data_IF_089320540927
#
_entry.id   IF_089320540927
#
_cell.length_a   1.000
_cell.length_b   1.000
_cell.length_c   1.000
_cell.angle_alpha   90.00
_cell.angle_beta   90.00
_cell.angle_gamma   90.00
#
_symmetry.space_group_name_H-M   'P 1'
#
loop_
_entity.id
_entity.type
_entity.pdbx_description
1 polymer ?
#
# COMPACT_ATOMS: atom_id res chain seq x y z
N UNK A 1 31.84 14.30 22.61
CA UNK A 1 30.72 13.89 21.50
C UNK A 1 29.44 13.27 21.96
N UNK A 2 29.50 11.88 22.79
CA UNK A 2 28.52 11.16 23.46
C UNK A 2 26.83 11.87 23.70
N UNK A 3 27.45 13.21 24.43
CA UNK A 3 26.57 14.03 25.02
C UNK A 3 25.69 14.42 23.89
N UNK A 4 26.36 15.34 23.00
CA UNK A 4 26.26 15.90 21.82
C UNK A 4 24.73 15.51 21.28
N UNK A 5 25.56 14.20 20.94
CA UNK A 5 24.89 13.45 20.43
C UNK A 5 22.83 12.65 21.10
N UNK A 6 23.08 12.82 21.95
CA UNK A 6 22.33 12.35 23.02
C UNK A 6 21.49 13.35 23.09
N UNK A 7 21.67 14.29 23.24
CA UNK A 7 20.68 16.04 23.21
C UNK A 7 20.44 15.53 22.27
N UNK A 8 20.66 15.71 20.88
CA UNK A 8 20.07 16.23 19.37
C UNK A 8 19.01 14.90 19.42
N UNK A 9 19.54 13.95 19.79
CA UNK A 9 18.21 12.88 19.42
C UNK A 9 17.05 12.26 20.24
N UNK A 10 17.54 12.81 21.72
CA UNK A 10 16.42 13.14 22.35
C UNK A 10 15.32 14.04 22.63
N UNK A 11 15.99 15.07 21.84
CA UNK A 11 15.43 16.55 21.50
C UNK A 11 14.59 16.43 20.31
N UNK A 12 14.80 15.47 18.87
CA UNK A 12 14.02 15.22 17.73
C UNK A 12 13.26 14.34 17.78
N UNK A 13 13.91 12.92 18.40
CA UNK A 13 12.66 11.81 18.80
C UNK A 13 11.29 12.85 19.89
N UNK A 14 11.60 13.36 20.37
CA UNK A 14 10.81 13.99 21.75
C UNK A 14 9.55 14.49 20.49
N UNK A 15 10.26 15.31 19.64
CA UNK A 15 9.19 16.35 18.84
C UNK A 15 8.67 15.09 17.76
N UNK A 16 9.82 14.81 17.33
CA UNK A 16 8.44 13.49 16.20
C UNK A 16 7.77 12.98 16.63
N UNK A 17 8.14 12.19 17.90
CA UNK A 17 6.72 11.55 18.03
C UNK A 17 5.47 12.23 18.78
N UNK A 18 5.83 13.29 19.31
CA UNK A 18 4.86 14.16 19.95
C UNK A 18 3.73 14.46 18.61
N UNK A 19 4.80 15.24 17.46
CA UNK A 19 4.01 15.41 16.48
C UNK A 19 3.12 14.14 15.52
N UNK A 20 3.73 13.12 15.53
CA UNK A 20 3.23 12.32 14.80
C UNK A 20 2.07 11.86 15.74
N UNK A 21 2.19 11.56 17.25
CA UNK A 21 1.18 11.29 17.86
C UNK A 21 -0.21 12.35 17.54
N UNK A 22 0.55 13.68 17.53
CA UNK A 22 -1.12 14.65 17.32
C UNK A 22 -1.69 14.42 15.89
N UNK A 23 -0.69 14.04 14.85
CA UNK A 23 -1.43 13.65 13.45
C UNK A 23 -2.31 12.58 13.46
N UNK A 24 -1.63 11.48 13.90
CA UNK A 24 -2.27 10.38 14.30
C UNK A 24 -4.12 10.26 15.18
N UNK A 25 -3.83 11.17 16.32
CA UNK A 25 -5.05 11.72 17.23
C UNK A 25 -5.80 12.40 16.23
N UNK A 26 -5.60 13.40 15.36
CA UNK A 26 -6.58 13.78 14.63
C UNK A 26 -6.74 13.17 13.79
N UNK A 27 -6.56 12.02 12.88
CA UNK A 27 -6.80 11.58 11.56
C UNK A 27 -8.16 10.58 12.62
N UNK A 28 -7.75 9.46 13.41
CA UNK A 28 -8.31 8.73 14.04
C UNK A 28 -9.28 9.61 14.84
N UNK A 29 -9.19 10.72 15.25
CA UNK A 29 -10.71 11.30 15.53
C UNK A 29 -11.98 11.63 14.34
N UNK A 30 -11.38 12.01 12.96
CA UNK A 30 -11.99 12.18 11.73
C UNK A 30 -12.40 11.01 11.17
N UNK A 31 -11.57 9.49 11.50
CA UNK A 31 -12.09 8.11 11.13
C UNK A 31 -13.24 7.89 11.58
N UNK A 32 -13.53 8.10 13.08
CA UNK A 32 -14.47 7.48 14.11
C UNK A 32 -15.60 8.22 13.74
N UNK A 33 -15.66 9.43 13.72
CA UNK A 33 -17.06 10.44 13.28
C UNK A 33 -17.38 10.21 11.55
N UNK A 34 -16.75 9.33 10.95
CA UNK A 34 -16.76 8.90 9.89
C UNK A 34 -17.38 7.76 9.84
N UNK A 35 -16.59 6.54 10.30
CA UNK A 35 -16.84 5.10 10.99
C UNK A 35 -18.30 4.67 11.96
N UNK A 36 -18.56 5.95 13.07
CA UNK A 36 -19.44 5.48 13.86
C UNK A 36 -21.28 5.72 13.22
N UNK A 37 -21.24 6.79 12.12
CA UNK A 37 -22.15 6.52 11.65
C UNK A 37 -22.70 5.50 10.52
N UNK A 38 -21.55 4.53 10.58
CA UNK A 38 -22.15 3.18 9.64
C UNK A 38 -22.35 2.07 10.77
N UNK A 39 -21.39 2.14 12.17
CA UNK A 39 -21.25 0.91 12.46
C UNK A 39 -21.77 1.05 14.25
N UNK A 40 -21.61 0.47 14.97
CA UNK A 40 -21.40 0.47 15.99
C UNK A 40 -20.11 1.20 16.92
N UNK A 41 -20.37 1.81 18.14
CA UNK A 41 -19.66 2.76 18.41
C UNK A 41 -18.34 1.85 18.94
N UNK A 42 -18.62 0.38 19.45
CA UNK A 42 -17.35 -0.41 19.72
C UNK A 42 -16.33 -0.94 18.25
N UNK A 43 -17.82 -1.50 17.34
CA UNK A 43 -17.06 -1.77 16.32
C UNK A 43 -16.28 -0.61 15.13
N UNK A 44 -16.90 0.55 15.61
CA UNK A 44 -16.38 1.83 14.71
C UNK A 44 -14.68 1.79 15.65
N UNK A 45 -14.41 1.78 16.73
CA UNK A 45 -13.33 2.18 17.28
C UNK A 45 -12.25 0.95 16.73
N UNK A 46 -12.30 0.11 17.02
CA UNK A 46 -11.92 -1.40 16.45
C UNK A 46 -11.57 -0.76 14.82
N UNK A 47 -12.56 -0.48 14.46
CA UNK A 47 -12.06 -0.35 12.66
C UNK A 47 -11.20 1.00 12.74
N UNK A 48 -11.22 2.15 13.68
CA UNK A 48 -10.48 3.23 13.69
C UNK A 48 -9.02 2.88 13.80
N UNK A 49 -8.93 1.60 14.96
CA UNK A 49 -7.67 1.19 15.35
C UNK A 49 -6.74 1.06 14.39
N UNK A 50 -7.25 -0.10 13.26
CA UNK A 50 -6.58 -0.55 12.87
C UNK A 50 -6.39 0.55 11.34
N UNK A 51 -7.09 0.96 10.75
CA UNK A 51 -6.60 1.87 10.24
C UNK A 51 -4.89 3.44 10.84
N UNK A 52 -5.10 3.28 11.69
CA UNK A 52 -4.04 3.68 12.05
C UNK A 52 -2.56 3.28 12.09
N UNK A 53 -2.53 2.20 11.44
CA UNK A 53 -1.88 1.67 10.92
C UNK A 53 -0.78 2.07 9.44
N UNK A 54 -1.50 2.26 9.09
CA UNK A 54 -1.70 3.32 7.24
C UNK A 54 -1.22 4.47 7.70
N UNK A 55 -2.55 5.17 8.23
CA UNK A 55 -2.15 6.85 8.85
C UNK A 55 -0.86 6.84 9.00
N UNK A 56 -0.24 6.05 10.09
CA UNK A 56 0.71 6.35 10.78
C UNK A 56 2.05 6.51 9.95
N UNK A 57 2.17 5.18 8.97
CA UNK A 57 2.88 5.43 8.18
C UNK A 57 3.24 6.53 7.11
N UNK A 58 2.35 6.47 6.49
CA UNK A 58 2.22 8.22 5.60
C UNK A 58 2.31 9.01 5.94
N UNK A 59 1.68 9.19 7.31
CA UNK A 59 1.75 10.85 8.33
C UNK A 59 3.46 10.74 8.51
N UNK A 60 4.13 10.10 8.95
CA UNK A 60 5.42 9.79 9.23
C UNK A 60 6.71 10.30 8.77
N UNK A 61 6.97 10.53 8.15
CA UNK A 61 7.87 11.44 7.02
C UNK A 61 7.43 13.05 7.08
N UNK A 62 6.20 13.68 7.39
CA UNK A 62 6.21 15.07 7.71
C UNK A 62 6.35 15.40 9.25
N UNK A 63 5.77 14.04 10.06
CA UNK A 63 5.92 14.04 11.36
C UNK A 63 7.45 14.34 11.63
N UNK A 64 8.33 13.59 10.96
CA UNK A 64 9.82 13.65 10.90
C UNK A 64 10.53 15.49 10.77
N UNK A 65 9.68 15.60 9.45
CA UNK A 65 10.36 16.86 9.08
C UNK A 65 9.98 17.92 9.91
N UNK A 66 8.45 17.92 10.46
CA UNK A 66 7.95 19.43 11.52
C UNK A 66 8.33 18.42 13.24
N UNK A 67 8.95 17.40 13.84
CA UNK A 67 9.28 16.99 14.50
C UNK A 67 10.81 17.90 14.53
N UNK A 68 11.43 17.50 13.74
CA UNK A 68 12.97 18.05 13.49
C UNK A 68 12.86 18.80 13.29
N UNK A 69 12.16 20.03 12.37
CA UNK A 69 12.46 21.52 12.58
C UNK A 69 11.94 22.05 14.04
N UNK A 70 11.13 21.31 14.68
CA UNK A 70 10.54 22.50 15.99
C UNK A 70 11.93 22.16 17.17
N UNK A 71 12.50 20.97 17.08
CA UNK A 71 13.53 20.53 17.71
C UNK A 71 14.33 21.80 17.91
N UNK A 72 15.06 21.61 16.15
CA UNK A 72 16.19 22.20 15.70
C UNK A 72 15.99 24.08 16.02
N UNK A 73 15.05 24.47 15.84
CA UNK A 73 14.62 25.43 15.85
C UNK A 73 14.23 26.09 17.28
N UNK A 74 14.13 25.39 18.16
CA UNK A 74 13.54 25.22 19.75
C UNK A 74 15.47 25.17 20.36
N UNK A 75 16.31 24.28 20.15
CA UNK A 75 17.24 24.58 20.30
C UNK A 75 18.19 25.87 19.75
N UNK A 76 17.93 26.45 18.70
CA UNK A 76 18.62 27.66 17.93
C UNK A 76 18.30 28.83 18.68
N UNK A 77 16.37 28.61 19.37
CA UNK A 77 15.91 30.05 20.25
C UNK A 77 16.66 29.72 21.23
N UNK A 78 16.77 28.90 22.00
CA UNK A 78 17.61 28.64 23.42
C UNK A 78 19.17 28.95 23.37
N UNK A 79 19.36 29.14 22.14
CA UNK A 79 21.28 29.09 21.85
C UNK A 79 22.68 27.71 21.87
N UNK A 80 21.53 26.78 22.57
CA UNK A 80 22.06 25.65 22.66
C UNK A 80 22.48 25.33 21.00
N UNK A 81 22.35 25.29 20.34
CA UNK A 81 22.67 25.04 18.71
C UNK A 81 23.69 26.01 18.56
N UNK A 82 24.04 26.86 18.74
CA UNK A 82 25.09 28.29 18.94
C UNK A 82 26.15 27.52 19.48
N UNK A 83 26.12 26.99 20.92
CA UNK A 83 27.19 26.82 22.07
C UNK A 83 27.22 26.02 21.32
N UNK A 84 26.85 24.31 20.35
CA UNK A 84 27.28 22.95 20.31
C UNK A 84 27.90 23.40 19.06
N UNK A 85 27.73 24.07 18.18
CA UNK A 85 28.38 24.69 17.06
C UNK A 85 30.07 25.39 17.37
N UNK A 86 29.95 26.09 18.20
CA UNK A 86 31.28 27.27 18.68
C UNK A 86 31.81 25.90 19.68
N UNK A 87 31.50 24.91 20.29
CA UNK A 87 32.18 23.26 20.73
C UNK A 87 32.46 22.96 19.60
N UNK A 88 32.57 23.01 17.96
CA UNK A 88 33.26 22.01 17.05
C UNK A 88 32.19 21.52 16.41
N UNK A 89 30.62 21.48 16.66
CA UNK A 89 30.19 21.05 15.40
C UNK A 89 29.53 21.04 14.37
N UNK A 90 30.42 21.65 13.17
CA UNK A 90 30.39 21.46 12.29
C UNK A 90 29.57 21.27 11.14
N UNK A 91 28.71 21.96 10.29
CA UNK A 91 27.63 21.54 9.48
C UNK A 91 27.57 20.61 8.61
N UNK A 92 28.90 19.96 8.26
CA UNK A 92 29.00 18.02 7.50
C UNK A 92 28.49 17.10 9.12
N UNK A 93 28.90 17.46 10.28
CA UNK A 93 28.75 16.81 11.29
C UNK A 93 27.06 16.77 11.77
N UNK A 94 26.50 18.09 12.00
CA UNK A 94 25.42 18.19 12.16
C UNK A 94 24.53 17.04 11.27
N UNK A 95 25.10 17.13 9.65
CA UNK A 95 23.92 16.75 8.85
C UNK A 95 24.19 14.86 9.01
N UNK A 96 25.30 14.87 9.43
CA UNK A 96 26.00 13.06 9.57
C UNK A 96 25.05 12.70 10.69
N UNK A 97 24.72 13.63 11.92
CA UNK A 97 24.05 12.78 13.01
C UNK A 97 22.70 13.15 12.48
N UNK A 98 21.94 14.05 11.94
CA UNK A 98 20.58 14.13 11.58
C UNK A 98 20.46 12.67 10.76
N UNK A 99 21.30 12.50 9.67
CA UNK A 99 21.62 11.53 8.53
C UNK A 99 21.26 10.13 8.75
N UNK A 100 22.15 9.87 10.60
CA UNK A 100 22.07 8.42 10.77
C UNK A 100 20.63 8.57 11.34
N UNK A 101 20.27 9.72 12.50
CA UNK A 101 18.77 9.79 12.82
C UNK A 101 17.74 8.91 12.00
N UNK A 102 17.92 9.96 10.55
CA UNK A 102 16.78 9.96 9.57
C UNK A 102 17.24 8.13 8.94
N UNK A 103 18.19 7.98 9.15
CA UNK A 103 18.22 6.42 8.31
C UNK A 103 17.86 5.51 9.86
N UNK A 104 18.11 5.45 10.66
CA UNK A 104 17.67 4.42 11.99
C UNK A 104 15.94 4.70 11.51
N UNK A 105 15.49 5.87 11.80
CA UNK A 105 13.87 6.45 11.10
C UNK A 105 13.26 5.64 9.88
N UNK A 106 14.01 5.78 9.31
CA UNK A 106 13.54 5.24 7.67
C UNK A 106 13.69 3.56 7.66
N UNK A 107 15.10 2.65 8.33
CA UNK A 107 14.70 1.20 8.79
C UNK A 107 13.23 0.84 9.50
N UNK A 108 13.66 1.89 10.28
CA UNK A 108 12.26 1.27 11.42
C UNK A 108 11.02 1.25 11.02
N UNK A 109 10.54 2.21 9.79
CA UNK A 109 9.68 2.34 9.01
C UNK A 109 9.30 1.58 8.09
N UNK A 110 10.48 1.02 7.25
CA UNK A 110 10.59 0.05 6.11
C UNK A 110 9.98 -1.13 7.01
N UNK A 111 10.48 -1.73 7.97
CA UNK A 111 9.74 -2.42 8.74
C UNK A 111 8.11 -2.50 9.11
N UNK A 112 7.62 -1.55 9.75
CA UNK A 112 6.38 -0.99 9.71
C UNK A 112 5.72 -1.26 8.43
N UNK A 113 6.09 -0.48 7.79
CA UNK A 113 5.60 -0.88 6.07
C UNK A 113 5.45 -2.18 5.45
N UNK A 114 6.03 -2.69 5.97
CA UNK A 114 5.99 -4.57 5.89
C UNK A 114 5.68 -5.30 6.47
N UNK A 115 5.93 -5.34 7.47
CA UNK A 115 5.10 -5.59 8.45
C UNK A 115 3.55 -5.54 8.93
N UNK A 116 3.62 -4.30 10.22
CA UNK A 116 2.80 -3.90 10.64
C UNK A 116 1.39 -3.14 9.71
N UNK A 117 1.67 -2.59 8.66
CA UNK A 117 1.13 -2.07 7.69
C UNK A 117 -0.09 -2.92 7.41
N UNK A 118 0.59 -4.14 6.81
CA UNK A 118 -0.14 -4.94 5.81
C UNK A 118 -1.30 -6.25 6.87
N UNK A 119 -0.80 -6.71 8.01
CA UNK A 119 -0.81 -6.73 9.05
C UNK A 119 -2.43 -6.32 9.26
N UNK A 120 -2.31 -5.15 10.12
CA UNK A 120 -3.63 -4.07 9.92
C UNK A 120 -4.48 -4.10 9.34
N UNK A 121 -3.88 -4.03 8.00
CA UNK A 121 -5.07 -4.09 7.40
C UNK A 121 -5.95 -5.44 6.74
N UNK A 122 -5.61 -6.71 6.85
CA UNK A 122 -5.82 -7.36 6.92
C UNK A 122 -7.04 -7.76 8.35
N UNK A 123 -5.91 -7.66 9.34
CA UNK A 123 -7.53 -6.95 10.33
C UNK A 123 -8.12 -6.23 10.17
N UNK A 124 -8.27 -5.14 9.33
CA UNK A 124 -9.24 -4.47 9.00
C UNK A 124 -10.51 -5.08 8.48
N UNK A 125 -10.18 -5.80 6.82
CA UNK A 125 -11.05 -6.36 6.27
C UNK A 125 -11.18 -7.79 7.07
N UNK A 126 -10.60 -8.64 7.87
CA UNK A 126 -11.35 -9.30 8.50
C UNK A 126 -12.62 -8.83 8.87
N UNK A 127 -12.18 -7.37 10.15
CA UNK A 127 -13.35 -7.12 10.88
C UNK A 127 -14.78 -6.80 10.48
N UNK A 128 -14.05 -5.62 9.00
CA UNK A 128 -15.42 -5.29 8.15
C UNK A 128 -16.25 -6.19 7.32
N UNK A 129 -15.80 -7.82 7.49
CA UNK A 129 -16.47 -8.90 7.10
C UNK A 129 -17.00 -9.30 7.93
N UNK A 130 -16.76 -9.52 8.80
CA UNK A 130 -17.53 -9.57 10.27
C UNK A 130 -19.02 -8.94 10.52
N UNK A 131 -18.53 -8.01 10.38
CA UNK A 131 -19.76 -6.98 10.87
C UNK A 131 -21.04 -6.81 9.17
N UNK A 132 -20.16 -6.85 8.49
CA UNK A 132 -20.89 -6.85 7.00
C UNK A 132 -21.87 -8.07 7.28
N UNK A 133 -20.97 -9.09 7.36
CA UNK A 133 -22.05 -10.39 7.57
C UNK A 133 -23.49 -10.18 8.69
N UNK A 134 -23.01 -9.99 9.91
CA UNK A 134 -24.14 -9.26 11.06
C UNK A 134 -25.41 -8.66 10.40
N UNK A 135 -25.16 -7.66 9.55
CA UNK A 135 -26.40 -6.78 9.07
C UNK A 135 -26.54 -7.11 7.55
N UNK A 136 -27.25 -7.68 7.04
CA UNK A 136 -27.96 -7.63 6.03
C UNK A 136 -27.72 -7.90 4.55
N UNK A 137 -27.36 -8.33 4.03
CA UNK A 137 -27.44 -8.71 2.37
C UNK A 137 -27.02 -6.29 2.01
N UNK A 138 -26.69 -5.71 2.14
CA UNK A 138 -25.93 -5.09 1.39
C UNK A 138 -24.21 -5.13 0.83
N UNK A 139 -23.72 -6.15 0.17
CA UNK A 139 -22.77 -6.31 -0.36
C UNK A 139 -23.03 -6.33 -2.06
N UNK A 140 -22.99 -4.97 -1.88
CA UNK A 140 -22.87 -3.94 -3.11
C UNK A 140 -21.43 -3.57 -3.39
N UNK A 141 -20.45 -4.54 -3.11
CA UNK A 141 -18.82 -4.54 -3.82
C UNK A 141 -19.10 -5.68 -4.82
N UNK A 142 -18.80 -4.97 -6.44
CA UNK A 142 -18.01 -5.84 -7.37
C UNK A 142 -17.08 -7.33 -7.26
N UNK A 143 -17.03 -7.16 -5.92
CA UNK A 143 -15.68 -8.16 -5.74
C UNK A 143 -14.23 -7.82 -6.55
N UNK A 144 -13.42 -9.10 -6.27
CA UNK A 144 -11.80 -8.50 -6.79
C UNK A 144 -11.90 -9.52 -8.55
N UNK A 145 -11.86 -8.50 -9.80
CA UNK A 145 -11.65 -9.33 -10.75
C UNK A 145 -10.04 -10.29 -10.88
N UNK A 146 -9.62 -11.30 -11.16
CA UNK A 146 -8.56 -11.54 -11.09
C UNK A 146 -8.43 -12.74 -12.63
N UNK A 147 -7.46 -12.42 -14.11
CA UNK A 147 -7.38 -13.09 -14.89
C UNK A 147 -6.44 -13.76 -14.94
N UNK A 148 -6.22 -15.42 -15.84
CA UNK A 148 -5.27 -16.19 -15.83
C UNK A 148 -5.42 -16.76 -17.05
N UNK A 149 -4.49 -16.59 -17.48
CA UNK A 149 -4.22 -16.98 -19.58
C UNK A 149 -3.71 -18.60 -18.97
N UNK A 150 -4.34 -19.65 -19.31
CA UNK A 150 -3.52 -20.83 -19.33
C UNK A 150 -3.42 -21.11 -21.18
N UNK A 151 -2.03 -21.34 -21.43
CA UNK A 151 -1.55 -21.84 -22.59
C UNK A 151 -2.02 -23.62 -23.04
N UNK A 152 -3.00 -24.19 -23.89
CA UNK A 152 -3.26 -25.51 -23.95
C UNK A 152 -2.28 -25.73 -25.09
N UNK A 153 -1.55 -27.10 -25.58
CA UNK A 153 -1.22 -27.30 -26.56
C UNK A 153 -1.70 -27.37 -27.90
N UNK A 154 -1.80 -26.71 -28.92
CA UNK A 154 -2.58 -27.13 -29.99
C UNK A 154 -3.85 -25.26 -30.10
N UNK A 155 -2.62 -23.76 -30.08
CA UNK A 155 -3.65 -23.15 -30.24
C UNK A 155 -4.57 -22.91 -29.74
N UNK A 156 -5.03 -23.43 -28.49
CA UNK A 156 -6.23 -23.27 -27.66
C UNK A 156 -6.17 -22.48 -26.68
N UNK A 157 -5.69 -21.58 -26.44
CA UNK A 157 -4.95 -20.37 -25.43
C UNK A 157 -6.83 -20.20 -24.85
N UNK A 158 -6.85 -20.58 -23.24
CA UNK A 158 -8.02 -20.59 -22.44
C UNK A 158 -7.74 -19.41 -21.57
N UNK A 159 -8.62 -18.29 -22.03
CA UNK A 159 -8.82 -17.45 -20.58
C UNK A 159 -9.55 -17.55 -19.70
N UNK A 160 -9.26 -17.79 -18.52
CA UNK A 160 -9.94 -17.51 -17.10
C UNK A 160 -10.24 -16.32 -15.90
N UNK A 161 -11.53 -16.16 -16.41
CA UNK A 161 -12.10 -15.18 -15.44
C UNK A 161 -12.53 -14.92 -14.15
N UNK A 162 -11.51 -14.62 -12.78
CA UNK A 162 -11.87 -15.07 -11.32
C UNK A 162 -12.54 -14.06 -10.74
N UNK A 163 -13.72 -14.25 -10.15
CA UNK A 163 -14.44 -13.33 -8.86
C UNK A 163 -14.01 -13.79 -8.17
N UNK A 164 -13.82 -12.48 -6.84
CA UNK A 164 -13.45 -12.98 -5.28
C UNK A 164 -14.46 -12.19 -5.04
N UNK A 165 -15.55 -12.30 -4.32
CA UNK A 165 -16.55 -11.97 -3.37
C UNK A 165 -16.13 -10.98 -2.40
N UNK A 166 -15.21 -12.11 -1.23
CA UNK A 166 -14.88 -11.73 -0.07
C UNK A 166 -14.11 -12.43 -0.12
N UNK A 167 -13.01 -11.73 1.00
CA UNK A 167 -11.81 -12.60 2.26
C UNK A 167 -12.18 -13.09 3.37
N UNK A 168 -12.36 -14.19 3.15
CA UNK A 168 -12.65 -14.57 4.96
C UNK A 168 -11.66 -15.04 5.88
N UNK A 169 -10.47 -15.40 5.38
CA UNK A 169 -8.81 -15.36 5.37
C UNK A 169 -7.86 -15.45 4.57
N UNK A 170 -6.61 -15.14 4.76
CA UNK A 170 -5.42 -15.36 3.30
C UNK A 170 -6.21 -16.74 2.15
N UNK A 171 -6.66 -17.58 2.81
CA UNK A 171 -6.54 -19.20 2.21
C UNK A 171 -8.09 -19.17 2.12
N UNK A 172 -9.04 -18.53 2.51
CA UNK A 172 -10.62 -19.12 2.16
C UNK A 172 -10.98 -17.64 2.13
N UNK A 173 -12.00 -17.81 1.14
CA UNK A 173 -12.93 -16.88 0.24
C UNK A 173 -14.35 -17.34 -0.10
N UNK A 174 -15.39 -16.17 0.02
CA UNK A 174 -16.44 -16.19 0.24
C UNK A 174 -16.94 -15.93 -1.54
N UNK A 175 -18.34 -16.43 -2.23
CA UNK A 175 -18.88 -15.95 -3.15
C UNK A 175 -17.70 -15.68 -3.93
N UNK A 176 -17.14 -17.19 -4.86
CA UNK A 176 -16.05 -17.10 -5.68
C UNK A 176 -17.06 -17.28 -7.19
N UNK A 177 -16.48 -16.80 -8.24
CA UNK A 177 -17.27 -16.91 -9.64
C UNK A 177 -15.89 -17.02 -10.34
N UNK A 178 -15.65 -18.26 -11.35
CA UNK A 178 -15.07 -18.59 -12.49
C UNK A 178 -15.66 -18.66 -13.85
N UNK A 179 -15.24 -17.69 -14.69
CA UNK A 179 -15.98 -18.36 -16.15
C UNK A 179 -14.08 -18.35 -17.23
N UNK A 180 -14.70 -19.86 -17.29
CA UNK A 180 -13.73 -20.00 -18.44
C UNK A 180 -13.94 -20.08 -19.59
N UNK A 181 -12.89 -19.28 -20.52
CA UNK A 181 -13.40 -18.48 -22.28
C UNK A 181 -12.48 -19.72 -23.00
N UNK A 182 -13.11 -19.92 -24.10
CA UNK A 182 -11.79 -20.06 -24.99
C UNK A 182 -11.25 -18.96 -26.02
N UNK A 183 -10.06 -20.07 -26.72
CA UNK A 183 -9.19 -19.07 -27.64
C UNK A 183 -10.12 -17.40 -28.19
N UNK A 184 -11.14 -18.26 -28.87
CA UNK A 184 -11.94 -17.00 -29.10
C UNK A 184 -12.91 -15.98 -28.83
N UNK A 185 -12.95 -16.14 -26.96
CA UNK A 185 -13.46 -15.40 -26.38
C UNK A 185 -14.75 -16.02 -25.76
N UNK A 186 -15.57 -17.13 -26.00
CA UNK A 186 -16.44 -17.77 -26.09
C UNK A 186 -16.84 -17.90 -24.72
N UNK A 187 -17.77 -18.09 -24.21
CA UNK A 187 -18.02 -18.71 -22.29
C UNK A 187 -18.20 -19.89 -22.14
N UNK A 188 -17.39 -21.10 -21.90
CA UNK A 188 -17.16 -21.95 -21.68
C UNK A 188 -18.01 -22.49 -20.42
N UNK A 189 -18.10 -22.75 -19.17
CA UNK A 189 -18.19 -22.98 -18.57
C UNK A 189 -18.01 -21.74 -17.16
N UNK A 190 -18.76 -21.53 -16.41
CA UNK A 190 -18.96 -21.15 -15.15
C UNK A 190 -19.06 -21.80 -14.17
N UNK A 191 -18.44 -21.49 -12.96
CA UNK A 191 -18.55 -22.35 -11.85
C UNK A 191 -18.72 -21.46 -10.94
N UNK A 192 -19.95 -21.09 -9.83
CA UNK A 192 -20.18 -20.92 -8.67
C UNK A 192 -19.92 -21.48 -7.34
N UNK A 193 -19.43 -20.77 -6.59
CA UNK A 193 -18.60 -21.93 -5.29
C UNK A 193 -19.73 -20.30 -4.70
N UNK A 194 -19.97 -21.12 -3.04
CA UNK A 194 -20.04 -20.37 -1.67
C UNK A 194 -18.61 -19.83 -0.83
N UNK A 195 -18.20 -20.99 -0.69
CA UNK A 195 -16.58 -21.08 -0.01
C UNK A 195 -15.56 -21.90 -1.08
N UNK A 196 -14.14 -21.15 -1.36
CA UNK A 196 -13.33 -21.55 -1.81
C UNK A 196 -11.83 -21.56 -0.79
N UNK A 197 -10.99 -22.53 -0.52
CA UNK A 197 -10.16 -23.06 0.04
C UNK A 197 -9.11 -22.97 -0.77
N UNK A 198 -7.81 -22.07 -0.76
CA UNK A 198 -6.85 -22.28 -1.61
C UNK A 198 -5.54 -23.01 -0.67
N UNK A 199 -5.13 -23.73 -1.52
CA UNK A 199 -3.67 -24.88 -1.25
C UNK A 199 -2.46 -24.91 -1.87
N UNK A 200 -1.33 -24.36 -2.11
CA UNK A 200 -0.33 -23.98 -2.47
C UNK A 200 -0.04 -25.52 -3.46
N UNK A 201 0.57 -25.55 -4.36
CA UNK A 201 1.05 -26.86 -4.80
C UNK A 201 2.37 -26.63 -4.39
N UNK A 202 2.98 -27.43 -3.39
CA UNK A 202 4.38 -27.12 -3.46
C UNK A 202 4.84 -26.11 -2.29
N UNK A 203 5.77 -26.28 -2.04
CA UNK A 203 6.41 -24.98 -0.98
C UNK A 203 5.94 -23.63 -1.26
N UNK A 204 5.69 -22.61 -0.24
CA UNK A 204 5.12 -21.30 -0.21
C UNK A 204 6.68 -20.45 -1.52
N UNK A 205 7.57 -20.89 -1.51
CA UNK A 205 8.30 -20.15 -2.07
C UNK A 205 8.73 -20.41 -3.74
N UNK A 206 8.22 -21.43 -3.96
CA UNK A 206 7.97 -22.00 -5.48
C UNK A 206 6.91 -22.73 -5.70
N UNK A 207 5.88 -22.43 -5.48
CA UNK A 207 4.64 -22.67 -5.63
C UNK A 207 4.25 -22.20 -7.07
N UNK A 208 4.54 -22.94 -8.48
CA UNK A 208 3.93 -22.25 -9.25
C UNK A 208 2.55 -22.81 -9.77
N UNK A 209 1.30 -22.90 -8.86
CA UNK A 209 0.29 -23.15 -8.76
C UNK A 209 -0.26 -23.29 -7.43
N UNK A 210 -1.47 -23.15 -7.73
CA UNK A 210 -2.74 -23.67 -6.45
C UNK A 210 -3.65 -24.58 -6.75
N UNK A 211 -4.54 -25.57 -5.64
CA UNK A 211 -5.71 -26.07 -6.11
C UNK A 211 -6.80 -25.22 -4.97
N UNK A 212 -7.83 -24.74 -5.44
CA UNK A 212 -9.19 -24.51 -4.85
C UNK A 212 -9.74 -25.36 -4.43
N UNK A 213 -9.94 -25.67 -3.11
CA UNK A 213 -11.29 -26.35 -2.69
C UNK A 213 -12.19 -25.56 -2.72
N UNK A 214 -13.57 -25.88 -3.77
CA UNK A 214 -15.08 -25.21 -3.81
C UNK A 214 -15.65 -26.12 -3.56
N UNK A 215 -16.32 -25.11 -2.41
CA UNK A 215 -17.51 -25.61 -1.73
C UNK A 215 -19.32 -25.38 -2.16
N UNK A 216 -19.51 -26.13 -2.40
CA UNK A 216 -21.59 -25.31 -2.86
C UNK A 216 -21.64 -25.11 -4.19
N UNK A 217 -21.20 -26.16 -4.99
CA UNK A 217 -20.53 -25.19 -6.52
C UNK A 217 -21.72 -25.77 -7.13
N UNK A 218 -22.36 -24.52 -8.06
CA UNK A 218 -23.08 -24.74 -9.40
C UNK A 218 -21.82 -24.58 -10.43
N UNK A 219 -22.61 -25.46 -11.11
CA UNK A 219 -21.63 -25.16 -12.53
C UNK A 219 -22.09 -25.68 -13.75
N UNK A 220 -21.97 -24.54 -14.67
CA UNK A 220 -22.80 -24.66 -15.86
C UNK A 220 -21.46 -24.40 -16.67
N UNK A 221 -22.24 -25.56 -18.11
CA UNK A 221 -21.27 -25.52 -19.16
C UNK A 221 -21.93 -25.43 -20.29
N UNK A 222 -21.83 -24.20 -21.59
CA UNK A 222 -22.34 -24.35 -22.40
C UNK A 222 -21.87 -24.86 -24.21
N UNK A 223 -22.24 -26.05 -24.10
CA UNK A 223 -21.95 -26.90 -25.07
C UNK A 223 -21.30 -26.46 -26.58
N UNK A 224 -20.47 -26.46 -26.45
CA UNK A 224 -19.91 -25.84 -28.24
C UNK A 224 -20.39 -26.47 -29.35
N UNK A 225 -20.43 -25.81 -30.56
CA UNK A 225 -21.13 -26.36 -32.01
C UNK A 225 -20.30 -27.28 -32.25
N UNK A 226 -19.28 -27.25 -31.61
CA UNK A 226 -18.05 -28.78 -32.23
C UNK A 226 -18.08 -30.56 -31.49
N UNK A 227 -18.88 -30.21 -30.40
CA UNK A 227 -19.40 -31.84 -29.83
C UNK A 227 -20.51 -32.01 -30.89
N UNK A 228 -20.80 -31.98 -32.42
CA UNK A 228 -21.95 -32.75 -32.89
C UNK A 228 -23.45 -32.56 -33.02
N UNK A 229 -24.36 -31.08 -32.43
CA UNK A 229 -25.54 -31.14 -32.30
C UNK A 229 -26.13 -32.02 -33.48
N UNK A 230 -26.29 -33.00 -33.48
CA UNK A 230 -27.20 -33.57 -35.16
C UNK A 230 -28.42 -32.23 -34.76
N UNK A 231 -28.75 -31.74 -36.19
CA UNK A 231 -29.84 -30.96 -36.23
C UNK A 231 -31.33 -31.82 -35.58
N UNK A 232 -31.04 -32.87 -35.58
CA UNK A 232 -32.30 -33.22 -34.68
C UNK A 232 -32.52 -33.48 -33.32
N UNK A 233 -31.00 -33.33 -32.91
CA UNK A 233 -31.12 -32.73 -31.32
C UNK A 233 -31.63 -31.86 -31.02
N UNK A 234 -31.32 -30.48 -31.73
CA UNK A 234 -31.70 -29.40 -31.85
C UNK A 234 -33.04 -29.28 -31.82
N UNK A 235 -34.09 -29.88 -32.73
CA UNK A 235 -35.21 -30.35 -32.64
C UNK A 235 -35.78 -30.64 -31.90
N UNK A 236 -35.31 -31.77 -31.15
CA UNK A 236 -35.77 -32.34 -29.38
C UNK A 236 -35.86 -31.47 -28.84
N UNK A 237 -35.48 -30.24 -28.19
CA UNK A 237 -35.04 -29.19 -27.10
C UNK A 237 -33.83 -29.65 -26.89
N UNK A 238 -33.03 -29.78 -27.08
CA UNK A 238 -31.56 -30.35 -26.70
C UNK A 238 -31.53 -29.13 -25.61
N UNK A 239 -31.42 -28.94 -24.39
CA UNK A 239 -30.57 -27.40 -23.41
C UNK A 239 -29.54 -27.78 -24.30
N UNK A 240 -28.60 -26.41 -24.75
CA UNK A 240 -27.51 -25.89 -24.68
C UNK A 240 -26.50 -25.85 -23.64
N UNK A 241 -27.14 -25.95 -22.71
CA UNK A 241 -26.46 -25.78 -21.86
C UNK A 241 -26.67 -26.63 -20.67
N UNK A 242 -25.82 -27.46 -19.92
CA UNK A 242 -25.65 -28.50 -18.72
C UNK A 242 -25.77 -27.60 -17.59
N UNK A 243 -26.68 -27.82 -16.54
CA UNK A 243 -26.06 -27.01 -15.03
C UNK A 243 -26.11 -28.20 -14.18
N UNK A 244 -25.18 -28.33 -13.20
CA UNK A 244 -25.05 -29.46 -12.15
C UNK A 244 -24.74 -28.94 -10.93
N UNK A 245 -25.10 -29.22 -9.86
CA UNK A 245 -24.83 -28.75 -8.50
C UNK A 245 -23.73 -29.56 -8.27
N UNK A 246 -22.37 -29.57 -7.29
CA UNK A 246 -21.76 -30.45 -6.72
C UNK A 246 -21.07 -29.86 -4.98
N UNK A 247 -21.34 -30.51 -4.14
CA UNK A 247 -20.77 -30.47 -3.07
C UNK A 247 -19.59 -29.93 -2.83
N UNK A 248 -18.77 -30.42 -3.72
CA UNK A 248 -17.26 -30.11 -3.38
C UNK A 248 -16.44 -30.04 -4.97
N UNK A 249 -15.42 -29.23 -5.41
CA UNK A 249 -14.56 -29.46 -6.87
C UNK A 249 -13.36 -28.73 -6.08
N UNK A 250 -12.35 -29.80 -6.69
CA UNK A 250 -11.13 -29.23 -6.55
C UNK A 250 -10.68 -28.57 -8.09
N UNK A 251 -10.32 -27.38 -8.23
CA UNK A 251 -9.71 -26.74 -9.44
C UNK A 251 -8.80 -26.51 -9.26
N UNK A 252 -8.02 -26.34 -10.26
CA UNK A 252 -6.71 -26.07 -10.52
C UNK A 252 -6.08 -24.60 -11.02
N UNK A 253 -5.26 -23.81 -10.82
CA UNK A 253 -5.27 -22.82 -10.58
C UNK A 253 -3.33 -22.01 -10.67
N UNK A 254 -3.18 -20.76 -11.55
CA UNK A 254 -1.58 -20.40 -11.42
C UNK A 254 -2.14 -19.50 -9.84
N UNK A 255 -3.26 -19.12 -9.60
CA UNK A 255 -3.85 -17.92 -8.55
C UNK A 255 -3.63 -18.63 -7.55
N UNK A 256 -1.95 -17.98 -7.23
CA UNK A 256 -1.57 -18.60 -5.58
C UNK A 256 -2.31 -17.58 -4.64
N UNK A 257 -2.25 -18.14 -3.11
CA UNK A 257 -3.32 -17.50 -2.27
C UNK A 257 -3.06 -15.97 -1.97
N UNK A 258 -1.54 -16.00 -1.98
CA UNK A 258 -0.81 -14.57 -2.12
C UNK A 258 -1.48 -13.69 -2.95
N UNK A 259 -1.19 -14.15 -4.41
CA UNK A 259 -1.78 -13.10 -5.62
C UNK A 259 -3.70 -12.42 -5.01
N UNK A 260 -4.27 -13.90 -4.40
CA UNK A 260 -6.02 -13.58 -4.30
C UNK A 260 -5.61 -12.55 -3.11
N UNK A 261 -5.21 -12.67 -2.36
CA UNK A 261 -5.11 -11.60 -0.78
C UNK A 261 -4.88 -10.61 -1.27
N UNK A 262 -3.72 -10.34 -2.41
CA UNK A 262 -2.82 -8.99 -2.59
C UNK A 262 -3.94 -8.62 -3.12
N UNK A 263 -4.95 -8.86 -4.07
CA UNK A 263 -6.00 -8.28 -5.02
C UNK A 263 -6.87 -8.07 -4.42
N UNK A 264 -7.09 -8.08 -3.08
CA UNK A 264 -8.25 -7.24 -2.37
C UNK A 264 -7.89 -6.10 -1.39
N UNK A 265 -6.13 -6.41 -1.54
CA UNK A 265 -5.76 -5.23 -0.68
C UNK A 265 -5.66 -3.95 -1.46
N UNK A 266 -5.78 -2.65 -1.18
CA UNK A 266 -4.86 -1.85 -1.68
C UNK A 266 -3.81 -1.89 -1.89
N UNK A 267 -3.08 -0.86 -2.63
CA UNK A 267 -1.77 -1.68 -3.19
C UNK A 267 -0.99 -0.96 -1.98
N UNK A 268 -1.38 0.09 -1.70
CA UNK A 268 -1.02 1.29 -0.61
C UNK A 268 -0.67 0.76 0.74
N UNK A 269 -1.36 -0.39 1.20
CA UNK A 269 -1.27 -1.12 2.19
C UNK A 269 -0.57 -2.44 2.04
N UNK A 270 -0.20 -2.80 0.61
CA UNK A 270 0.63 -4.25 0.57
C UNK A 270 2.31 -3.88 0.85
N UNK A 271 2.76 -4.93 1.32
CA UNK A 271 3.85 -5.11 1.59
C UNK A 271 5.19 -5.10 0.31
N UNK A 272 5.82 -4.86 0.15
CA UNK A 272 7.25 -4.43 -0.93
C UNK A 272 7.28 -5.98 -1.33
N UNK A 273 7.43 -6.74 -0.85
CA UNK A 273 7.03 -8.33 -1.04
C UNK A 273 6.03 -8.54 -2.20
N UNK A 274 5.02 -8.09 -1.41
CA UNK A 274 3.39 -8.51 -2.15
C UNK A 274 3.56 -7.51 -3.45
N UNK A 275 3.80 -6.39 -3.58
CA UNK A 275 3.79 -5.68 -4.40
C UNK A 275 4.74 -6.07 -5.29
N UNK A 276 5.49 -6.55 -5.13
CA UNK A 276 6.66 -7.35 -6.43
C UNK A 276 6.45 -8.48 -7.27
N UNK A 277 5.99 -9.58 -5.90
CA UNK A 277 4.93 -10.74 -6.36
C UNK A 277 3.84 -10.35 -7.44
N UNK A 278 3.18 -9.95 -6.50
CA UNK A 278 1.39 -9.25 -7.57
C UNK A 278 2.32 -8.50 -9.03
N UNK A 279 3.04 -7.67 -8.94
CA UNK A 279 2.99 -6.93 -10.52
C UNK A 279 4.30 -7.97 -11.30
N UNK A 280 4.96 -8.81 -10.86
CA UNK A 280 5.37 -10.07 -11.64
C UNK A 280 4.32 -11.04 -12.56
N UNK A 281 3.31 -11.18 -11.58
CA UNK A 281 1.87 -11.86 -11.78
C UNK A 281 1.11 -11.07 -12.95
N UNK A 282 0.62 -9.71 -12.80
CA UNK A 282 -0.19 -9.30 -13.82
C UNK A 282 0.80 -9.16 -15.29
N UNK A 283 2.03 -8.63 -15.12
CA UNK A 283 2.76 -8.13 -16.08
C UNK A 283 2.64 -9.57 -17.16
N UNK A 284 2.92 -10.93 -16.23
CA UNK A 284 3.18 -12.34 -17.01
C UNK A 284 1.54 -12.56 -17.15
N UNK A 285 0.54 -12.15 -17.11
CA UNK A 285 -1.10 -12.32 -17.73
C UNK A 285 -1.52 -10.93 -18.17
N UNK A 286 -0.29 -10.30 -18.94
CA UNK A 286 -0.73 -8.87 -19.67
C UNK A 286 -2.58 -7.91 -19.39
N UNK A 287 -2.08 -8.09 -17.32
CA UNK A 287 -2.61 -7.11 -17.11
C UNK A 287 -1.96 -5.74 -16.79
N UNK A 288 -3.05 -4.53 -16.58
CA UNK A 288 -2.24 -3.44 -16.04
C UNK A 288 -1.66 -3.13 -14.86
N UNK A 289 -0.28 -3.24 -14.49
CA UNK A 289 0.39 -3.02 -13.68
C UNK A 289 0.71 -2.07 -12.62
N UNK A 290 0.88 -0.77 -13.78
CA UNK A 290 1.33 0.32 -13.35
C UNK A 290 1.39 1.08 -11.88
N UNK A 291 -0.05 1.00 -11.87
CA UNK A 291 -0.51 1.40 -10.16
C UNK A 291 0.22 0.58 -9.18
N UNK A 292 0.46 -0.43 -8.97
CA UNK A 292 1.12 -1.41 -7.95
C UNK A 292 2.50 -1.19 -7.96
N UNK A 293 3.08 -1.15 -9.84
CA UNK A 293 4.28 -0.90 -9.50
C UNK A 293 5.03 0.52 -9.05
N UNK A 294 4.49 1.41 -9.15
CA UNK A 294 4.52 2.84 -8.52
C UNK A 294 4.38 2.88 -7.00
N UNK A 295 3.28 2.38 -6.43
CA UNK A 295 3.43 2.07 -5.47
C UNK A 295 4.57 1.03 -4.44
N UNK A 296 5.14 -0.04 -5.34
CA UNK A 296 6.27 -0.84 -4.93
C UNK A 296 7.46 0.50 -5.20
N UNK A 297 7.81 0.87 -6.16
CA UNK A 297 8.66 2.07 -5.83
C UNK A 297 8.94 3.39 -5.35
N UNK A 298 7.35 3.50 -4.60
CA UNK A 298 7.16 4.48 -3.91
C UNK A 298 7.94 4.00 -2.46
N UNK A 299 7.48 2.65 -2.10
CA UNK A 299 7.58 2.37 -0.79
C UNK A 299 9.45 2.13 -0.63
N UNK A 300 10.04 1.30 -2.07
CA UNK A 300 11.41 1.31 -2.06
C UNK A 300 12.01 2.24 -1.69
N UNK A 301 12.11 3.70 -2.16
CA UNK A 301 12.26 4.97 -1.87
C UNK A 301 11.85 5.76 -0.48
N UNK A 302 11.22 5.11 -0.36
CA UNK A 302 10.79 5.22 1.66
C UNK A 302 11.94 5.93 2.59
N UNK A 303 13.07 5.35 2.60
CA UNK A 303 14.23 5.54 3.11
C UNK A 303 15.17 6.70 3.08
N UNK A 304 14.94 7.15 1.21
CA UNK A 304 15.50 8.13 1.07
C UNK A 304 14.10 9.15 1.46
N UNK A 305 13.00 9.43 1.47
CA UNK A 305 12.29 10.47 1.38
C UNK A 305 12.16 10.77 3.23
N UNK A 306 12.70 9.84 4.01
CA UNK A 306 13.05 10.24 5.74
C UNK A 306 14.50 11.07 5.74
N UNK A 307 15.93 10.56 4.91
CA UNK A 307 16.80 11.08 4.89
C UNK A 307 16.69 12.56 4.01
N UNK A 308 15.41 12.47 3.29
CA UNK A 308 15.31 14.42 2.52
C UNK A 308 14.33 15.27 3.56
N UNK A 309 13.40 14.14 4.36
CA UNK A 309 12.84 15.56 5.22
C UNK A 309 14.18 15.74 6.43
N UNK A 310 14.70 15.36 6.74
CA UNK A 310 15.98 15.40 7.81
C UNK A 310 17.00 16.52 7.35
N UNK A 311 16.96 16.18 6.18
CA UNK A 311 17.84 17.35 5.59
C UNK A 311 17.21 18.69 5.28
N UNK A 312 16.38 18.42 5.29
CA UNK A 312 15.52 19.71 5.04
C UNK A 312 15.12 20.62 6.41
N UNK A 313 14.99 19.94 7.55
CA UNK A 313 14.63 20.27 8.61
C UNK A 313 16.27 21.48 8.96
N UNK A 314 17.41 20.90 8.85
CA UNK A 314 19.01 20.70 9.37
C UNK A 314 18.88 22.79 9.36
N UNK A 315 18.33 23.78 7.80
CA UNK A 315 18.52 25.03 8.07
C UNK A 315 18.03 25.80 9.13
N UNK A 316 17.24 25.19 9.92
CA UNK A 316 16.13 26.05 10.93
C UNK A 316 17.07 25.51 12.13
N UNK A 317 18.02 24.82 12.37
CA UNK A 317 19.32 24.86 13.22
C UNK A 317 19.95 26.04 13.49
N UNK A 318 20.07 26.79 12.13
CA UNK A 318 20.76 27.29 12.11
C UNK A 318 19.98 29.29 11.99
N UNK A 319 18.76 29.08 12.23
CA UNK A 319 18.33 30.73 12.34
C UNK A 319 18.54 31.26 14.01
N UNK A 320 18.85 32.81 13.54
CA UNK A 320 19.48 33.40 14.93
C UNK A 320 17.96 33.46 15.44
N UNK A 321 18.00 33.65 16.88
CA UNK A 321 16.79 33.86 18.02
C UNK A 321 16.50 35.05 17.79
N UNK A 322 17.29 36.22 17.54
CA UNK A 322 17.27 37.64 17.74
C UNK A 322 16.38 37.95 16.02
N UNK A 323 16.43 37.31 14.92
CA UNK A 323 15.56 37.53 13.84
C UNK A 323 14.09 37.21 14.19
N UNK A 324 13.17 37.98 14.32
CA UNK A 324 11.70 38.43 14.10
C UNK A 324 10.98 36.90 13.57
N UNK A 325 10.21 36.72 13.24
CA UNK A 325 9.10 35.51 12.82
C UNK A 325 9.76 34.28 12.87
N UNK A 326 10.16 33.50 14.28
CA UNK A 326 10.30 31.94 13.87
C UNK A 326 9.47 31.27 13.60
N UNK A 327 7.65 31.90 14.42
CA UNK A 327 6.78 31.14 13.90
C UNK A 327 6.25 31.05 12.35
N UNK A 328 6.57 32.35 11.73
CA UNK A 328 6.55 31.90 10.25
C UNK A 328 7.26 31.22 9.56
N UNK A 329 8.63 31.36 10.39
CA UNK A 329 10.02 30.15 9.44
C UNK A 329 9.19 28.96 9.83
N UNK A 330 8.85 28.52 10.78
CA UNK A 330 8.36 27.25 10.99
C UNK A 330 6.95 27.08 10.29
N UNK A 331 6.32 27.56 10.13
CA UNK A 331 4.93 27.54 9.38
C UNK A 331 5.29 27.18 8.26
N UNK A 332 6.50 28.24 7.37
CA UNK A 332 6.96 27.69 5.97
C UNK A 332 7.74 26.31 5.98
N UNK A 333 8.19 26.15 6.70
CA UNK A 333 8.83 24.00 6.91
C UNK A 333 7.57 23.20 6.58
N UNK A 334 6.20 23.58 7.42
CA UNK A 334 5.23 22.92 7.64
C UNK A 334 5.08 22.78 5.95
N UNK A 335 4.70 23.53 5.82
CA UNK A 335 4.19 24.11 4.24
C UNK A 335 4.56 23.48 3.67
N UNK A 336 6.44 23.07 3.49
CA UNK A 336 6.90 22.72 2.50
C UNK A 336 7.14 20.99 2.65
N UNK A 337 6.72 20.69 3.73
CA UNK A 337 6.50 19.15 4.32
C UNK A 337 4.81 19.01 3.74
N UNK A 338 4.05 19.36 3.67
CA UNK A 338 2.65 19.40 3.04
C UNK A 338 2.62 19.28 1.72
N UNK A 339 3.59 20.29 0.93
CA UNK A 339 3.87 20.63 -0.37
C UNK A 339 4.60 19.04 -0.92
N UNK A 340 5.11 18.51 -0.23
CA UNK A 340 6.04 17.30 -0.63
C UNK A 340 4.83 16.25 -0.73
N UNK A 341 4.07 16.21 0.03
CA UNK A 341 2.92 14.79 0.08
C UNK A 341 1.79 15.31 -0.98
N UNK A 342 2.05 16.71 -1.18
CA UNK A 342 0.86 17.04 -2.43
C UNK A 342 1.47 16.78 -3.67
N UNK A 343 2.68 16.86 -3.69
CA UNK A 343 3.98 16.37 -5.18
C UNK A 343 3.80 15.45 -5.35
N UNK A 344 4.05 14.25 -4.20
CA UNK A 344 3.62 12.77 -4.16
C UNK A 344 2.54 12.51 -4.99
N UNK A 345 1.60 12.99 -4.46
CA UNK A 345 0.07 12.24 -4.66
C UNK A 345 0.07 13.23 -6.29
N UNK A 346 0.61 14.38 -6.63
CA UNK A 346 0.29 14.40 -7.62
C UNK A 346 0.96 13.66 -9.20
N UNK A 347 2.70 13.74 -8.44
CA UNK A 347 3.27 12.74 -9.43
C UNK A 347 2.73 11.51 -10.10
N UNK A 348 2.34 10.79 -8.51
CA UNK A 348 1.70 9.23 -8.67
C UNK A 348 0.62 9.75 -10.12
N UNK A 349 -0.23 10.36 -9.51
CA UNK A 349 -1.52 10.40 -10.73
C UNK A 349 -0.85 10.83 -12.05
N UNK A 350 -0.16 12.16 -12.48
CA UNK A 350 0.46 11.90 -13.55
C UNK A 350 1.15 10.99 -14.00
N UNK A 351 1.74 10.15 -13.39
CA UNK A 351 2.34 8.71 -14.13
C UNK A 351 1.24 7.84 -14.21
N UNK A 352 0.10 7.90 -13.68
CA UNK A 352 -0.25 7.01 -14.36
C UNK A 352 -1.54 6.95 -15.59
N UNK A 353 -1.56 8.53 -15.76
CA UNK A 353 -2.09 9.34 -16.94
C UNK A 353 -1.43 9.16 -18.33
N UNK A 354 -0.31 9.90 -17.83
CA UNK A 354 0.74 9.86 -18.95
C UNK A 354 1.79 8.52 -19.19
N UNK A 355 1.22 7.56 -18.72
CA UNK A 355 2.18 6.02 -18.61
C UNK A 355 3.73 6.25 -18.80
N UNK A 356 3.92 7.49 -17.56
CA UNK A 356 5.79 7.35 -17.04
C UNK A 356 5.97 6.09 -16.60
N UNK A 357 7.44 5.94 -16.51
CA UNK A 357 8.08 4.66 -16.29
C UNK A 357 7.87 4.82 -14.82
N UNK A 358 7.85 4.03 -13.65
CA UNK A 358 6.89 3.89 -12.62
C UNK A 358 7.68 4.41 -11.58
N UNK A 359 9.14 3.74 -11.41
CA UNK A 359 10.35 4.21 -10.66
C UNK A 359 10.11 5.83 -10.44
N UNK A 360 10.01 6.41 -12.07
CA UNK A 360 10.35 8.06 -12.11
C UNK A 360 9.34 8.58 -11.58
N UNK A 361 7.74 8.02 -11.98
CA UNK A 361 6.30 8.82 -11.09
C UNK A 361 7.09 8.64 -9.68
N UNK A 362 7.33 8.35 -8.96
CA UNK A 362 8.05 7.84 -7.69
C UNK A 362 8.85 8.34 -7.10
N UNK A 363 9.71 8.65 -8.10
CA UNK A 363 11.22 9.32 -7.60
C UNK A 363 11.31 10.95 -7.68
N UNK A 364 10.62 11.45 -8.87
CA UNK A 364 10.58 12.51 -9.54
C UNK A 364 10.46 13.52 -8.06
N UNK A 365 9.68 13.66 -7.11
CA UNK A 365 9.30 14.45 -6.05
C UNK A 365 10.60 14.44 -4.67
N UNK A 366 10.75 12.90 -4.62
CA UNK A 366 11.71 13.01 -3.37
C UNK A 366 13.52 13.65 -4.31
N UNK A 367 13.83 13.58 -5.49
CA UNK A 367 14.68 14.22 -6.24
C UNK A 367 15.05 15.39 -6.25
N UNK A 368 13.80 15.81 -6.55
CA UNK A 368 12.97 17.62 -6.37
C UNK A 368 13.59 18.18 -4.90
N UNK A 369 12.56 17.52 -3.94
CA UNK A 369 13.21 18.03 -2.79
C UNK A 369 14.60 17.96 -2.14
N UNK A 370 15.20 17.08 -2.63
CA UNK A 370 16.42 16.81 -2.36
C UNK A 370 17.86 17.48 -2.89
N UNK A 371 17.41 17.99 -3.83
CA UNK A 371 18.35 19.08 -4.69
C UNK A 371 17.34 20.21 -3.70
N UNK A 372 16.30 20.88 -3.33
CA UNK A 372 15.85 22.13 -2.62
C UNK A 372 16.71 21.85 -1.40
N UNK A 373 16.54 20.96 -0.57
CA UNK A 373 17.54 21.03 0.62
C UNK A 373 18.89 21.04 0.34
N UNK A 374 19.42 20.46 -0.72
CA UNK A 374 21.27 20.77 -0.99
C UNK A 374 21.10 22.17 -1.38
N UNK A 375 20.47 22.76 -2.16
CA UNK A 375 20.71 24.01 -2.30
C UNK A 375 20.48 25.10 -1.39
N UNK A 376 19.67 24.74 -0.25
CA UNK A 376 19.27 25.59 0.59
C UNK A 376 20.11 25.30 1.65
N UNK A 377 20.87 24.51 2.00
CA UNK A 377 22.28 24.07 2.77
C UNK A 377 23.60 24.50 2.22
N UNK A 378 23.60 24.56 1.00
CA UNK A 378 24.63 25.20 -0.07
C UNK A 378 24.87 26.67 0.46
N UNK A 379 23.57 27.28 -0.13
CA UNK A 379 23.85 28.50 0.24
C UNK A 379 23.48 28.85 1.63
N UNK A 380 23.32 27.99 2.65
CA UNK A 380 23.07 28.70 3.86
C UNK A 380 25.22 28.31 4.42
N UNK A 381 25.57 27.47 3.75
CA UNK A 381 27.17 27.33 4.31
C UNK A 381 27.69 28.37 3.72
N UNK A 382 27.55 28.70 2.55
CA UNK A 382 28.84 29.93 1.81
C UNK A 382 28.80 31.39 1.95
N UNK A 383 27.50 31.34 2.84
CA UNK A 383 26.58 33.14 3.03
C UNK A 383 27.03 33.14 4.31
N UNK A 384 27.07 32.01 5.13
CA UNK A 384 27.46 32.12 6.88
C UNK A 384 28.35 31.27 7.13
#
# INVERSE_FOLDING_TARGET
>A
MHTVRKLIYSSVIKHVFGVTLAFSALFFFIDFVDEIRKYSATDSLITCLYMQGQHFYDIFPIGLLIGAILALAGMARTSEFTILRTGGLGPGRALSLLGVLGLSAAVLMVVVGNSVVPWAEQQLTLHKAQISQRGLLKAGGSGTWLRERREAPGDASRTITVNVGSAVSDVEFGAVRIFEFDGQGRLQRRLFAQEARIRPLGSEASAQGSIWQLKGVQETVWLSHEQQIDEQTVRAGARLVRESQLASLDWQSSLTPLVVSASVLPPETMSTFALWRYTEHLASNAQAAQRYEIEFWKKSFYPLVCLVMVALALPYAYLHARSGGMSLKIFGGVMVGISFVLANHISSHLGLLNDWEPWLAAAAPSVLYLLLSMSAFAWLVRYR
#
